data_IF_266465162530
#
_entry.id   IF_266465162530
#
_cell.length_a   1.000
_cell.length_b   1.000
_cell.length_c   1.000
_cell.angle_alpha   90.00
_cell.angle_beta   90.00
_cell.angle_gamma   90.00
#
_symmetry.space_group_name_H-M   'P 1'
#
loop_
_entity.id
_entity.type
_entity.pdbx_description
1 polymer ?
#
# COMPACT_ATOMS: atom_id res chain seq x y z
N UNK A 1 13.52 31.24 21.45
CA UNK A 1 13.01 29.30 21.07
C UNK A 1 11.87 29.30 19.94
N UNK A 2 12.20 29.22 19.21
CA UNK A 2 11.43 28.63 18.08
C UNK A 2 11.91 27.90 16.86
N UNK A 3 12.07 26.58 17.12
CA UNK A 3 12.54 25.87 16.64
C UNK A 3 11.41 25.34 15.68
N UNK A 4 10.82 25.85 14.21
CA UNK A 4 9.92 24.99 13.62
C UNK A 4 10.47 23.80 13.59
N UNK A 5 10.33 22.75 13.96
CA UNK A 5 11.04 21.28 13.37
C UNK A 5 9.99 21.29 12.06
N UNK A 6 10.85 21.21 10.94
CA UNK A 6 10.56 20.70 9.80
C UNK A 6 9.96 19.33 9.90
N UNK A 7 8.57 19.41 9.70
CA UNK A 7 8.24 17.93 9.61
C UNK A 7 8.54 17.35 8.77
N UNK A 8 8.83 16.14 9.29
CA UNK A 8 9.01 14.96 7.91
C UNK A 8 7.79 14.63 7.39
N UNK A 9 7.68 15.20 6.19
CA UNK A 9 6.24 15.17 5.57
C UNK A 9 5.99 13.81 4.94
N UNK A 10 7.63 13.22 4.40
CA UNK A 10 6.95 12.18 3.38
C UNK A 10 7.32 10.98 4.75
N UNK A 11 7.62 11.07 5.89
CA UNK A 11 7.53 10.23 6.95
C UNK A 11 6.15 10.10 7.61
N UNK A 12 5.15 11.11 7.60
CA UNK A 12 4.54 11.10 8.18
C UNK A 12 3.14 11.19 6.98
N UNK A 13 3.38 11.41 5.67
CA UNK A 13 2.97 10.33 4.96
C UNK A 13 2.85 8.98 4.79
N UNK A 14 3.88 8.47 4.80
CA UNK A 14 4.25 7.14 5.17
C UNK A 14 3.06 6.48 6.17
N UNK A 15 2.95 6.90 6.97
CA UNK A 15 2.41 6.45 8.38
C UNK A 15 1.02 6.54 7.69
N UNK A 16 0.46 7.33 7.07
CA UNK A 16 -0.93 7.70 7.29
C UNK A 16 -1.44 6.49 6.31
N UNK A 17 -0.03 6.21 4.68
CA UNK A 17 -0.75 5.10 3.68
C UNK A 17 -0.89 3.96 4.88
N UNK A 18 0.15 3.13 5.71
CA UNK A 18 -0.46 2.49 6.40
C UNK A 18 -1.29 2.37 7.42
N UNK A 19 -1.70 3.69 7.78
CA UNK A 19 -2.73 3.13 8.74
C UNK A 19 -4.46 3.29 8.24
N UNK A 20 -4.49 3.51 6.78
CA UNK A 20 -5.04 3.86 5.99
C UNK A 20 -5.26 1.88 5.74
N UNK A 21 -3.88 1.63 5.17
CA UNK A 21 -4.38 0.71 4.42
C UNK A 21 -4.23 -0.93 5.34
N UNK A 22 -4.21 -0.81 6.60
CA UNK A 22 -4.31 -1.13 7.62
C UNK A 22 -6.16 -1.40 7.85
N UNK A 23 -6.83 -0.26 7.69
CA UNK A 23 -7.94 -0.10 8.52
C UNK A 23 -8.91 -0.60 7.51
N UNK A 24 -8.62 -0.74 6.04
CA UNK A 24 -9.18 -1.51 5.21
C UNK A 24 -9.23 -2.52 5.44
N UNK A 25 -8.58 -3.56 5.71
CA UNK A 25 -8.47 -4.58 6.16
C UNK A 25 -9.31 -4.75 7.62
N UNK A 26 -9.45 -3.61 8.66
CA UNK A 26 -10.13 -4.02 9.49
C UNK A 26 -9.28 -3.56 10.73
N UNK A 27 -8.34 -3.21 10.76
CA UNK A 27 -7.42 -2.11 12.04
C UNK A 27 -8.65 -1.22 12.94
N UNK A 28 -8.42 -1.09 13.96
CA UNK A 28 -9.20 -0.27 14.50
C UNK A 28 -8.44 1.19 14.94
N UNK A 29 -6.92 0.95 14.41
CA UNK A 29 -5.82 1.88 14.76
C UNK A 29 -6.11 3.46 13.85
N UNK A 30 -6.25 4.50 14.60
CA UNK A 30 -6.26 6.05 13.92
C UNK A 30 -4.82 6.02 13.39
N UNK A 31 -4.54 7.25 11.96
CA UNK A 31 -3.54 8.02 11.98
C UNK A 31 -2.74 8.02 13.74
N UNK A 32 -3.31 8.76 14.32
CA UNK A 32 -2.05 9.58 15.20
C UNK A 32 -2.17 8.14 16.28
N UNK A 33 -2.98 7.40 16.14
CA UNK A 33 -2.28 6.16 17.40
C UNK A 33 -1.77 5.01 16.31
N UNK A 34 -1.31 5.02 14.78
CA UNK A 34 -0.13 4.13 14.07
C UNK A 34 0.80 5.32 14.62
N UNK A 35 1.19 6.65 14.58
CA UNK A 35 2.04 7.72 14.24
C UNK A 35 2.77 7.22 15.80
N UNK A 36 2.20 7.37 17.11
CA UNK A 36 2.63 7.34 18.52
C UNK A 36 3.31 5.63 18.49
N UNK A 37 2.53 4.45 17.36
CA UNK A 37 2.93 3.82 17.58
C UNK A 37 4.73 3.36 17.07
N UNK A 38 4.71 4.26 15.92
CA UNK A 38 5.82 4.30 14.87
C UNK A 38 6.97 4.96 15.61
N UNK A 39 6.24 6.18 16.13
CA UNK A 39 7.80 7.09 16.63
C UNK A 39 8.03 6.42 18.23
N UNK A 40 7.20 6.41 18.82
CA UNK A 40 7.47 6.43 20.32
C UNK A 40 7.30 5.19 20.63
N UNK A 41 6.94 4.05 20.07
CA UNK A 41 6.93 2.72 20.78
C UNK A 41 5.14 2.47 21.38
N UNK A 42 4.62 3.53 21.85
CA UNK A 42 3.79 3.52 22.59
C UNK A 42 2.69 3.14 21.74
N UNK A 43 1.53 1.87 23.08
CA UNK A 43 0.31 1.79 22.33
C UNK A 43 -0.79 2.32 23.17
N UNK A 44 -1.65 2.83 22.58
CA UNK A 44 -3.08 3.20 23.13
C UNK A 44 -4.06 1.81 23.50
N UNK A 45 -4.32 2.38 25.10
CA UNK A 45 -5.25 0.78 25.59
C UNK A 45 -6.39 0.82 24.46
N UNK A 46 -7.35 -0.24 25.00
CA UNK A 46 -8.15 -0.64 24.60
C UNK A 46 -8.42 -1.52 23.03
N UNK A 47 -7.59 -1.15 22.30
CA UNK A 47 -7.32 -1.81 20.57
C UNK A 47 -6.73 -3.35 20.89
N UNK A 48 -7.21 -4.05 19.88
CA UNK A 48 -6.74 -5.60 19.64
C UNK A 48 -4.97 -5.40 19.69
N UNK A 49 -4.61 -6.51 20.13
CA UNK A 49 -2.88 -6.39 19.82
C UNK A 49 -2.35 -6.80 18.42
N UNK A 50 -3.47 -7.67 17.95
CA UNK A 50 -3.26 -7.76 16.21
C UNK A 50 -3.76 -6.47 15.47
N UNK A 51 -4.21 -5.04 15.64
CA UNK A 51 -4.22 -4.18 14.96
C UNK A 51 -2.62 -3.31 14.91
N UNK A 52 -2.55 -3.16 16.38
CA UNK A 52 -0.96 -2.72 16.35
C UNK A 52 0.66 -3.92 15.61
N UNK A 53 0.41 -4.76 15.47
CA UNK A 53 0.92 -6.14 14.95
C UNK A 53 0.91 -5.74 13.46
N UNK A 54 -0.57 -5.46 13.03
CA UNK A 54 -0.08 -5.56 11.36
C UNK A 54 0.09 -3.94 11.10
N UNK A 55 -0.23 -3.46 11.98
CA UNK A 55 0.83 -1.78 11.01
C UNK A 55 1.48 -2.03 11.45
N UNK A 56 2.33 -2.12 12.56
CA UNK A 56 4.26 -2.35 12.67
C UNK A 56 4.76 -3.24 11.31
N UNK A 57 4.17 -4.53 10.85
CA UNK A 57 4.56 -5.48 10.09
C UNK A 57 4.58 -4.88 8.67
N UNK A 58 3.37 -4.26 8.68
CA UNK A 58 3.34 -3.50 6.92
C UNK A 58 4.32 -2.19 7.18
N UNK A 59 4.45 -1.23 7.94
CA UNK A 59 5.55 -0.38 7.96
C UNK A 59 7.02 -1.04 7.91
N UNK A 60 7.31 -1.98 8.43
CA UNK A 60 8.39 -2.84 7.88
C UNK A 60 8.34 -3.19 6.33
N UNK A 61 7.37 -3.71 5.42
CA UNK A 61 7.43 -4.06 4.57
C UNK A 61 7.13 -3.46 3.80
N UNK A 62 6.98 -1.63 4.06
CA UNK A 62 7.06 -1.13 3.59
C UNK A 62 8.56 0.01 3.46
N UNK A 63 8.99 -0.04 4.11
CA UNK A 63 10.80 0.11 4.34
C UNK A 63 11.48 -0.96 3.51
N UNK A 64 11.61 -1.91 3.80
CA UNK A 64 11.61 -2.63 2.94
C UNK A 64 11.85 -2.42 1.08
N UNK A 65 10.30 -2.39 0.78
CA UNK A 65 9.88 -1.95 -0.45
C UNK A 65 10.88 -0.32 -0.68
N UNK A 66 10.41 0.24 -0.27
CA UNK A 66 10.89 1.84 -0.47
C UNK A 66 13.05 1.75 -0.63
N UNK A 67 13.17 0.52 -0.30
CA UNK A 67 14.95 0.35 -0.20
C UNK A 67 15.05 -0.35 -1.03
N UNK A 68 14.36 -1.54 -1.68
CA UNK A 68 14.05 -2.50 -2.88
C UNK A 68 14.29 -1.82 -4.11
N UNK A 69 13.27 -0.26 -4.01
CA UNK A 69 12.73 0.66 -4.92
C UNK A 69 14.11 1.42 -5.58
N UNK A 70 14.42 1.80 -4.70
CA UNK A 70 15.85 2.75 -4.86
C UNK A 70 16.89 1.43 -5.52
N UNK A 71 17.79 0.03 -4.99
CA UNK A 71 18.02 -0.77 -5.89
C UNK A 71 17.64 -1.29 -7.10
N UNK A 72 16.55 -0.91 -7.38
CA UNK A 72 15.57 -1.60 -9.02
C UNK A 72 15.48 -3.07 -8.66
N UNK A 73 15.35 -3.39 -7.64
CA UNK A 73 14.97 -4.63 -7.25
C UNK A 73 13.72 -5.04 -8.66
N UNK A 74 14.25 -6.06 -9.08
CA UNK A 74 13.50 -6.80 -9.80
C UNK A 74 12.00 -7.51 -9.29
N UNK A 75 11.06 -7.48 -9.37
CA UNK A 75 9.78 -7.99 -9.33
C UNK A 75 9.78 -9.08 -9.29
N UNK A 76 9.96 -10.37 -8.51
CA UNK A 76 10.18 -11.73 -8.96
C UNK A 76 8.82 -12.51 -7.89
N UNK A 77 8.83 -13.90 -8.00
CA UNK A 77 7.79 -14.21 -7.21
C UNK A 77 8.35 -14.25 -5.62
N UNK A 78 9.66 -14.47 -5.74
CA UNK A 78 10.41 -14.62 -4.41
C UNK A 78 10.27 -13.19 -3.17
N UNK A 79 10.42 -12.18 -4.41
CA UNK A 79 10.10 -10.51 -3.56
C UNK A 79 8.74 -10.60 -3.27
N UNK A 80 7.90 -10.71 -4.12
CA UNK A 80 6.39 -11.02 -3.73
C UNK A 80 6.08 -11.50 -2.55
N UNK A 81 6.42 -13.07 -2.01
CA UNK A 81 6.57 -13.93 -1.48
C UNK A 81 7.66 -12.87 0.03
N UNK A 82 8.59 -12.37 -0.20
CA UNK A 82 9.29 -11.47 0.68
C UNK A 82 8.40 -10.80 1.63
N UNK A 83 7.60 -9.90 0.63
CA UNK A 83 6.84 -8.95 1.03
C UNK A 83 5.53 -9.15 1.75
N UNK A 84 5.17 -10.16 1.79
CA UNK A 84 3.89 -11.07 2.07
C UNK A 84 4.24 -11.10 3.39
N UNK A 85 5.92 -12.07 3.45
CA UNK A 85 6.07 -12.87 4.50
C UNK A 85 6.35 -11.64 5.69
N UNK A 86 6.97 -10.82 5.46
CA UNK A 86 7.35 -9.47 6.52
C UNK A 86 5.92 -8.98 6.97
N UNK A 87 5.08 -8.56 6.18
CA UNK A 87 3.59 -8.11 6.69
C UNK A 87 2.55 -8.62 7.24
N UNK A 88 3.01 -10.49 7.10
CA UNK A 88 2.49 -11.62 7.90
C UNK A 88 3.02 -11.79 8.97
N UNK A 89 4.39 -11.11 9.35
CA UNK A 89 5.44 -12.03 10.38
C UNK A 89 4.90 -12.96 11.54
N UNK A 90 3.79 -11.84 12.60
CA UNK A 90 3.46 -11.68 13.50
C UNK A 90 2.08 -11.85 13.65
N UNK A 91 1.18 -11.62 12.48
CA UNK A 91 -0.32 -11.88 12.29
C UNK A 91 -0.45 -13.37 11.51
N UNK A 92 0.46 -13.66 10.62
CA UNK A 92 0.38 -14.80 10.23
C UNK A 92 0.49 -16.65 10.83
N UNK A 93 0.23 -17.58 10.27
CA UNK A 93 0.35 -18.69 10.96
C UNK A 93 0.68 -20.06 10.11
N UNK A 94 0.87 -21.13 10.50
CA UNK A 94 1.27 -22.75 9.73
C UNK A 94 -0.30 -23.23 9.41
N UNK A 95 -0.96 -23.40 8.70
CA UNK A 95 -1.76 -24.26 8.04
C UNK A 95 -1.61 -25.57 7.39
N UNK A 96 -1.97 -26.35 7.82
CA UNK A 96 -2.31 -28.13 7.60
C UNK A 96 -3.54 -27.92 6.81
N UNK A 97 -3.52 -28.63 5.60
CA UNK A 97 -4.55 -28.41 4.93
C UNK A 97 -4.57 -29.78 3.82
N UNK A 98 -5.58 -30.63 2.96
CA UNK A 98 -5.09 -31.82 2.88
C UNK A 98 -4.26 -31.57 1.14
N UNK A 99 -4.07 -30.51 1.08
CA UNK A 99 -3.12 -30.37 0.10
C UNK A 99 -1.46 -30.78 0.53
N UNK A 100 -1.16 -30.29 1.57
CA UNK A 100 0.17 -30.43 2.38
C UNK A 100 -0.08 -28.98 3.86
N UNK A 101 1.30 -28.70 4.11
CA UNK A 101 1.66 -27.88 5.05
C UNK A 101 1.79 -26.41 4.24
N UNK A 102 1.66 -24.96 4.73
CA UNK A 102 2.13 -24.14 4.17
C UNK A 102 2.34 -22.81 5.44
N UNK A 103 3.05 -22.19 5.62
CA UNK A 103 2.96 -20.99 6.45
C UNK A 103 3.22 -19.70 5.89
N UNK A 104 1.94 -18.75 6.60
CA UNK A 104 1.49 -17.76 6.06
C UNK A 104 2.31 -16.75 6.28
N UNK A 105 2.91 -16.92 7.79
CA UNK A 105 3.90 -15.71 8.05
C UNK A 105 5.02 -15.86 7.67
N UNK A 106 5.69 -16.32 6.40
CA UNK A 106 6.64 -16.84 5.90
C UNK A 106 6.60 -16.38 4.09
N UNK A 107 5.07 -16.11 3.85
CA UNK A 107 4.03 -16.06 2.32
C UNK A 107 4.26 -16.88 1.47
N UNK A 108 4.61 -18.24 2.10
CA UNK A 108 4.20 -18.96 1.48
C UNK A 108 2.54 -19.04 0.74
N UNK A 109 2.48 -19.13 -0.40
CA UNK A 109 1.10 -19.26 -1.60
C UNK A 109 0.19 -20.43 -0.60
N UNK A 110 -0.74 -19.90 -0.65
CA UNK A 110 -1.99 -20.69 -0.27
C UNK A 110 -1.99 -22.58 -0.59
N UNK A 111 -2.13 -23.40 -0.34
CA UNK A 111 -2.99 -24.67 -0.54
C UNK A 111 -4.07 -25.30 -0.88
N UNK A 112 -4.63 -24.22 -0.05
CA UNK A 112 -6.58 -24.57 -0.25
C UNK A 112 -7.08 -23.07 -0.95
N UNK A 113 -8.22 -23.67 -1.40
CA UNK A 113 -9.47 -22.71 -1.78
C UNK A 113 -9.88 -21.37 -0.98
N UNK A 114 -9.70 -20.17 -1.08
CA UNK A 114 -10.46 -18.70 -0.33
C UNK A 114 -11.17 -18.25 -1.07
N UNK A 115 -12.27 -17.46 -0.37
CA UNK A 115 -13.70 -16.97 -0.95
C UNK A 115 -13.26 -15.54 -0.35
N UNK A 116 -13.87 -14.93 -1.25
CA UNK A 116 -14.16 -13.19 -0.80
C UNK A 116 -15.24 -12.79 0.47
N UNK A 117 -15.13 -13.44 1.95
CA UNK A 117 -15.73 -12.98 2.65
C UNK A 117 -16.48 -14.82 2.56
N UNK A 118 -17.75 -14.82 3.60
CA UNK A 118 -18.20 -15.70 3.66
C UNK A 118 -19.74 -15.34 2.92
N UNK A 119 -19.90 -16.58 1.84
CA UNK A 119 -20.80 -16.89 0.73
C UNK A 119 -20.27 -16.35 -0.03
N UNK A 120 -19.35 -15.29 -0.53
CA UNK A 120 -18.71 -14.49 -1.16
C UNK A 120 -17.51 -15.11 -2.76
N UNK A 121 -17.54 -14.91 -3.41
CA UNK A 121 -16.86 -15.53 -5.27
C UNK A 121 -15.69 -16.04 -4.36
N UNK A 122 -15.19 -17.28 -4.81
CA UNK A 122 -14.07 -18.20 -4.61
C UNK A 122 -13.00 -17.33 -5.81
N UNK A 123 -11.76 -17.42 -5.01
CA UNK A 123 -10.50 -17.21 -5.63
C UNK A 123 -10.50 -18.61 -7.36
N UNK A 124 -9.30 -17.93 -8.07
CA UNK A 124 -8.68 -19.22 -8.57
C UNK A 124 -8.27 -20.04 -7.77
N UNK A 125 -7.85 -21.19 -8.19
CA UNK A 125 -7.85 -22.88 -8.15
C UNK A 125 -5.87 -22.26 -7.18
N UNK A 126 -5.60 -22.57 -6.16
CA UNK A 126 -4.66 -22.46 -5.15
C UNK A 126 -3.54 -23.22 -6.59
N UNK A 127 -3.86 -24.37 -7.17
CA UNK A 127 -2.33 -25.14 -8.32
C UNK A 127 -2.35 -24.32 -9.19
N UNK A 128 -2.87 -23.41 -9.51
CA UNK A 128 -2.53 -22.29 -10.45
C UNK A 128 -2.00 -20.82 -10.30
N UNK A 129 -1.70 -20.76 -9.17
CA UNK A 129 -0.80 -19.76 -8.47
C UNK A 129 0.25 -19.24 -8.76
N UNK A 130 1.01 -20.32 -8.55
CA UNK A 130 2.64 -19.91 -8.75
C UNK A 130 2.63 -19.56 -10.19
N UNK A 131 2.25 -20.55 -10.95
CA UNK A 131 2.30 -20.01 -12.85
C UNK A 131 2.22 -18.84 -13.16
N UNK A 132 0.68 -18.62 -12.67
CA UNK A 132 -0.15 -17.12 -12.40
C UNK A 132 0.69 -15.96 -11.74
N UNK A 133 1.33 -16.13 -10.61
CA UNK A 133 2.54 -14.66 -10.31
C UNK A 133 3.86 -15.23 -10.90
N UNK A 134 4.45 -16.42 -12.04
CA UNK A 134 5.43 -15.89 -12.77
C UNK A 134 5.41 -15.20 -13.48
N UNK A 135 3.95 -15.48 -14.43
CA UNK A 135 3.68 -14.94 -15.97
C UNK A 135 3.28 -13.29 -15.51
N UNK A 136 3.00 -12.91 -13.93
CA UNK A 136 2.45 -11.46 -13.44
C UNK A 136 4.10 -11.19 -13.54
N UNK A 137 4.70 -11.53 -12.71
CA UNK A 137 6.47 -11.26 -12.28
C UNK A 137 7.03 -10.53 -13.88
N UNK A 138 6.96 -11.58 -14.43
CA UNK A 138 7.65 -11.53 -16.16
C UNK A 138 7.16 -10.36 -16.78
N UNK A 139 5.61 -10.35 -17.24
CA UNK A 139 4.89 -9.34 -17.65
C UNK A 139 5.46 -7.86 -17.11
N UNK A 140 5.33 -7.71 -15.76
CA UNK A 140 5.92 -6.24 -15.02
C UNK A 140 7.06 -6.14 -15.00
N UNK A 141 8.30 -6.88 -15.41
CA UNK A 141 9.18 -6.87 -15.70
C UNK A 141 9.87 -6.31 -17.00
N UNK A 142 9.21 -7.33 -17.82
CA UNK A 142 9.12 -6.84 -19.19
C UNK A 142 8.27 -5.02 -19.63
N UNK A 143 7.15 -4.89 -18.98
CA UNK A 143 6.57 -3.41 -19.17
C UNK A 143 7.28 -2.84 -18.57
N UNK A 144 7.92 -2.82 -17.12
CA UNK A 144 8.76 -1.73 -16.73
C UNK A 144 10.33 -1.23 -17.45
N UNK A 145 10.50 -1.80 -18.48
CA UNK A 145 12.02 -2.04 -19.25
C UNK A 145 11.50 -1.46 -20.63
N UNK A 146 10.22 -1.14 -21.19
CA UNK A 146 9.78 -0.60 -22.44
C UNK A 146 9.75 0.56 -22.39
N UNK A 147 9.98 1.26 -23.46
CA UNK A 147 10.28 2.86 -23.82
C UNK A 147 8.72 3.54 -23.80
N UNK A 148 7.56 2.75 -23.68
CA UNK A 148 6.59 3.08 -23.65
C UNK A 148 6.13 3.82 -22.52
N UNK A 149 6.74 3.12 -21.09
CA UNK A 149 6.48 3.41 -20.01
C UNK A 149 7.22 4.63 -19.39
N UNK A 150 7.51 5.30 -20.05
CA UNK A 150 8.22 6.80 -19.78
C UNK A 150 7.28 8.18 -19.65
N UNK A 151 6.19 7.95 -19.24
CA UNK A 151 5.07 8.81 -19.12
C UNK A 151 3.97 8.42 -17.57
N UNK A 152 4.49 10.18 -16.86
CA UNK A 152 3.58 10.17 -15.42
C UNK A 152 2.53 8.72 -15.59
N UNK A 153 1.34 9.25 -16.49
CA UNK A 153 0.24 8.25 -16.87
C UNK A 153 0.23 6.63 -17.29
N UNK A 154 1.56 6.58 -17.90
CA UNK A 154 1.47 5.11 -18.13
C UNK A 154 2.26 4.55 -16.75
N UNK A 155 2.67 5.25 -16.26
CA UNK A 155 3.47 4.59 -14.68
C UNK A 155 2.38 4.64 -13.66
N UNK A 156 1.58 5.17 -13.51
CA UNK A 156 0.33 4.78 -12.54
C UNK A 156 -0.35 3.90 -13.11
N UNK A 157 -1.06 4.06 -14.53
CA UNK A 157 -1.62 2.73 -15.17
C UNK A 157 -1.00 1.06 -14.73
N UNK A 158 0.33 1.16 -14.95
CA UNK A 158 0.91 0.18 -14.59
C UNK A 158 1.02 -0.42 -12.94
N UNK A 159 1.35 0.71 -11.98
CA UNK A 159 1.13 0.42 -10.58
C UNK A 159 -0.22 -0.04 -9.93
N UNK A 160 -1.74 0.50 -11.29
CA UNK A 160 -2.65 -0.14 -10.63
C UNK A 160 -2.77 -1.56 -11.50
N UNK A 161 -2.80 -1.61 -12.47
CA UNK A 161 -2.66 -3.12 -13.30
C UNK A 161 -2.63 -3.99 -12.26
N UNK A 162 -1.10 -3.64 -11.50
CA UNK A 162 -0.27 -4.74 -10.64
C UNK A 162 -1.02 -5.14 -9.82
N UNK A 163 -1.46 -4.03 -9.12
CA UNK A 163 -2.59 -4.06 -7.78
C UNK A 163 -3.80 -4.95 -8.56
N UNK A 164 -4.37 -4.70 -9.26
CA UNK A 164 -5.34 -5.32 -9.87
C UNK A 164 -5.41 -6.86 -9.82
N UNK A 165 -4.65 -7.29 -10.67
CA UNK A 165 -4.17 -8.64 -10.92
C UNK A 165 -3.44 -9.13 -9.88
N UNK A 166 -2.57 -8.87 -8.83
CA UNK A 166 -2.31 -9.24 -7.83
C UNK A 166 -3.40 -9.74 -6.90
N UNK A 167 -4.25 -8.93 -6.65
CA UNK A 167 -5.34 -8.76 -5.74
C UNK A 167 -6.52 -9.85 -6.31
N UNK A 168 -6.78 -9.93 -7.67
CA UNK A 168 -7.46 -11.45 -8.55
C UNK A 168 -6.80 -12.35 -8.43
N UNK A 169 -5.57 -12.69 -8.29
CA UNK A 169 -4.83 -14.33 -8.38
C UNK A 169 -5.15 -14.21 -6.75
N UNK A 170 -4.82 -13.54 -6.14
CA UNK A 170 -5.04 -13.88 -4.42
C UNK A 170 -4.18 -14.84 -3.98
N UNK A 171 -2.94 -15.06 -4.29
CA UNK A 171 -2.05 -16.07 -4.08
C UNK A 171 -1.70 -16.85 -2.65
N UNK A 172 -2.38 -15.61 -1.51
CA UNK A 172 -2.39 -15.89 -0.05
C UNK A 172 -3.28 -16.53 0.70
N UNK A 173 -3.35 -17.34 1.67
CA UNK A 173 -4.73 -17.28 2.74
C UNK A 173 -4.89 -15.55 3.50
N UNK A 174 -4.14 -15.03 3.51
CA UNK A 174 -3.95 -13.63 4.40
C UNK A 174 -3.30 -12.63 3.40
N UNK A 175 -3.38 -11.00 3.93
CA UNK A 175 -2.93 -10.04 3.48
C UNK A 175 -2.54 -9.98 1.85
N UNK A 176 -3.28 -10.58 1.50
CA UNK A 176 -3.52 -10.25 -0.55
C UNK A 176 -4.04 -8.67 -0.59
N UNK A 177 -4.50 -7.86 0.13
CA UNK A 177 -4.97 -6.35 -0.27
C UNK A 177 -3.87 -5.75 -0.03
N UNK A 178 -3.04 -6.22 1.53
CA UNK A 178 -2.09 -5.09 1.44
C UNK A 178 -0.87 -4.99 0.98
N UNK A 179 -0.57 -6.52 0.30
CA UNK A 179 0.56 -7.06 -0.58
C UNK A 179 -0.04 -6.20 -1.81
N UNK A 180 -0.83 -6.37 -2.19
CA UNK A 180 -1.23 -5.65 -3.63
C UNK A 180 -1.02 -4.30 -3.73
N UNK A 181 -1.77 -3.70 -2.73
CA UNK A 181 -1.21 -2.16 -2.07
C UNK A 181 0.29 -1.93 -2.21
N UNK A 182 1.14 -2.32 -2.00
CA UNK A 182 2.02 -2.80 -1.59
C UNK A 182 3.01 -2.52 -3.18
N UNK A 183 2.45 -3.50 -3.34
CA UNK A 183 3.02 -3.87 -4.70
C UNK A 183 3.00 -2.32 -5.53
N UNK A 184 1.93 -2.22 -5.84
CA UNK A 184 1.40 -0.66 -6.95
C UNK A 184 2.62 0.26 -6.22
N UNK A 185 2.80 0.49 -4.34
CA UNK A 185 3.34 1.75 -3.85
C UNK A 185 5.06 1.40 -4.31
N UNK A 186 5.51 -0.20 -4.26
CA UNK A 186 6.60 -0.53 -4.88
C UNK A 186 6.92 -0.30 -5.81
N UNK A 187 6.23 -0.06 -7.03
CA UNK A 187 6.16 0.51 -8.56
C UNK A 187 6.35 1.91 -8.56
N UNK A 188 5.18 2.60 -7.84
CA UNK A 188 5.07 4.09 -7.98
C UNK A 188 6.71 4.62 -7.16
N UNK A 189 7.15 4.24 -6.27
CA UNK A 189 8.65 4.64 -5.54
C UNK A 189 9.66 4.05 -6.39
N UNK A 190 9.59 2.84 -7.09
CA UNK A 190 10.68 2.39 -8.10
C UNK A 190 10.83 3.69 -9.31
N UNK A 191 9.67 4.50 -9.87
CA UNK A 191 10.02 5.76 -10.77
C UNK A 191 9.89 7.02 -10.35
N UNK A 192 9.77 7.11 -9.05
CA UNK A 192 10.01 8.38 -8.25
C UNK A 192 8.58 9.01 -7.99
N UNK A 193 7.26 8.13 -8.06
CA UNK A 193 5.84 8.61 -8.20
C UNK A 193 5.16 9.39 -7.32
N UNK A 194 4.77 9.93 -6.93
CA UNK A 194 4.18 10.07 -5.41
C UNK A 194 3.04 9.25 -5.22
N UNK A 195 3.26 8.30 -3.84
CA UNK A 195 2.10 6.97 -3.98
C UNK A 195 0.91 7.19 -3.11
N UNK A 196 0.14 6.58 -4.31
CA UNK A 196 -1.60 7.23 -4.11
C UNK A 196 -2.09 6.36 -3.09
N UNK A 197 -2.68 7.13 -2.16
CA UNK A 197 -3.72 6.77 -0.83
C UNK A 197 -5.30 6.37 -1.31
N UNK A 198 -5.17 5.08 -0.99
CA UNK A 198 -6.81 4.54 -0.75
C UNK A 198 -7.11 5.00 0.88
N UNK A 199 -8.24 5.40 1.32
CA UNK A 199 -8.66 6.17 2.15
C UNK A 199 -9.19 5.07 2.65
N UNK A 200 -9.75 4.91 3.99
CA UNK A 200 -10.33 4.03 4.63
C UNK A 200 -11.90 4.59 4.67
N UNK A 201 -12.54 5.50 4.51
CA UNK A 201 -13.45 6.23 4.11
C UNK A 201 -14.04 5.14 2.87
N UNK A 202 -13.09 5.49 1.60
CA UNK A 202 -13.48 4.75 0.27
C UNK A 202 -13.23 3.30 -0.07
N UNK A 203 -13.34 2.41 1.39
CA UNK A 203 -12.92 0.89 1.27
C UNK A 203 -14.39 0.54 0.68
N UNK A 204 -15.85 1.16 0.71
CA UNK A 204 -16.75 0.26 -0.28
C UNK A 204 -16.59 0.60 -1.56
N UNK A 205 -16.47 1.58 -2.37
CA UNK A 205 -15.84 2.18 -3.34
C UNK A 205 -14.63 1.34 -3.91
N UNK A 206 -13.87 1.51 -3.02
CA UNK A 206 -12.53 0.46 -3.62
C UNK A 206 -12.97 -1.24 -3.56
N UNK A 207 -13.46 -2.14 -3.04
CA UNK A 207 -14.26 -3.33 -3.24
C UNK A 207 -14.92 -3.37 -4.38
N UNK A 208 -15.93 -2.40 -4.47
CA UNK A 208 -16.44 -2.54 -5.63
C UNK A 208 -16.25 -2.11 -7.04
N UNK A 209 -15.10 -1.17 -7.12
CA UNK A 209 -14.14 -1.29 -8.38
C UNK A 209 -13.67 -2.56 -8.72
N UNK A 210 -12.87 -3.22 -7.42
CA UNK A 210 -12.11 -4.52 -7.47
C UNK A 210 -12.92 -5.63 -8.07
N UNK A 211 -14.42 -5.50 -7.54
CA UNK A 211 -15.40 -6.53 -7.92
C UNK A 211 -15.59 -6.75 -9.30
N UNK A 212 -16.12 -5.60 -9.98
CA UNK A 212 -16.02 -5.27 -11.31
C UNK A 212 -15.10 -5.57 -12.16
N UNK A 213 -14.19 -5.00 -12.20
CA UNK A 213 -12.81 -5.35 -12.41
C UNK A 213 -12.41 -6.85 -12.37
N UNK A 214 -13.00 -7.56 -11.62
CA UNK A 214 -12.55 -8.85 -11.20
C UNK A 214 -13.71 -10.10 -12.26
N UNK A 215 -14.76 -9.49 -13.06
CA UNK A 215 -15.67 -10.27 -13.44
C UNK A 215 -15.28 -11.01 -14.34
N UNK A 216 -15.26 -12.39 -14.75
CA UNK A 216 -14.70 -13.43 -15.12
C UNK A 216 -14.73 -13.25 -16.70
N UNK A 217 -15.52 -13.07 -17.39
CA UNK A 217 -15.54 -13.23 -18.58
C UNK A 217 -15.75 -12.16 -19.89
N UNK A 218 -14.70 -10.80 -19.45
CA UNK A 218 -14.01 -9.90 -20.11
C UNK A 218 -13.42 -9.43 -18.51
N UNK A 219 -12.17 -9.21 -18.86
CA UNK A 219 -10.92 -8.10 -17.56
C UNK A 219 -12.03 -7.06 -17.93
N UNK A 220 -12.92 -6.39 -17.33
CA UNK A 220 -12.46 -4.94 -17.86
C UNK A 220 -11.44 -4.52 -16.19
N UNK A 221 -10.83 -3.81 -16.74
CA UNK A 221 -10.00 -2.81 -16.17
C UNK A 221 -10.55 -1.37 -15.47
N UNK A 222 -11.16 -1.25 -16.63
CA UNK A 222 -11.89 0.10 -16.45
C UNK A 222 -12.15 0.91 -15.09
N UNK A 223 -13.18 0.10 -14.70
CA UNK A 223 -13.98 0.25 -13.03
C UNK A 223 -12.84 0.69 -11.85
N UNK A 224 -11.78 -0.32 -11.98
CA UNK A 224 -10.88 -0.51 -10.79
C UNK A 224 -10.15 1.02 -11.81
N UNK A 225 -9.10 1.26 -12.92
CA UNK A 225 -8.07 1.98 -13.37
C UNK A 225 -9.20 3.94 -13.09
N UNK A 226 -10.38 4.06 -13.71
CA UNK A 226 -11.13 5.39 -13.04
C UNK A 226 -10.99 5.35 -11.90
N UNK A 227 -11.33 4.40 -10.68
CA UNK A 227 -11.11 4.50 -9.16
C UNK A 227 -10.16 5.00 -8.36
N UNK A 228 -8.79 4.27 -9.14
CA UNK A 228 -7.63 4.80 -8.65
C UNK A 228 -7.57 6.00 -9.49
N UNK A 229 -7.51 6.42 -10.72
CA UNK A 229 -7.17 7.75 -11.39
C UNK A 229 -7.91 8.99 -10.15
N UNK A 230 -8.83 8.88 -10.09
CA UNK A 230 -9.95 10.03 -9.18
C UNK A 230 -9.38 9.55 -7.55
N UNK A 231 -8.27 9.08 -7.04
CA UNK A 231 -7.94 8.70 -5.76
C UNK A 231 -6.67 9.74 -6.02
N UNK A 232 -5.89 9.20 -6.76
CA UNK A 232 -4.90 9.88 -7.60
C UNK A 232 -5.12 11.76 -7.61
N UNK A 233 -5.96 11.78 -8.24
CA UNK A 233 -6.25 13.37 -8.30
C UNK A 233 -6.83 13.89 -7.30
N UNK A 234 -7.55 13.53 -6.40
CA UNK A 234 -7.95 13.94 -5.13
C UNK A 234 -6.61 13.83 -4.02
N UNK A 235 -5.72 12.73 -4.24
CA UNK A 235 -4.75 12.84 -3.11
C UNK A 235 -3.63 13.71 -3.52
N UNK A 236 -3.50 14.54 -4.95
CA UNK A 236 -2.36 15.15 -5.39
C UNK A 236 -2.84 16.76 -4.83
N UNK A 237 -4.59 16.98 -5.32
CA UNK A 237 -5.03 18.08 -4.96
C UNK A 237 -4.77 18.46 -3.51
N UNK A 238 -5.18 17.53 -2.47
CA UNK A 238 -5.04 17.80 -1.26
C UNK A 238 -3.69 18.13 -0.69
N UNK A 239 -2.69 18.01 -1.49
CA UNK A 239 -1.18 17.48 -1.27
C UNK A 239 -0.79 19.16 -1.36
N UNK A 240 -1.03 19.65 -2.91
CA UNK A 240 -0.83 20.61 -3.26
C UNK A 240 -1.28 22.00 -2.05
N UNK A 241 -2.51 21.43 -1.84
CA UNK A 241 -3.78 22.73 -0.94
C UNK A 241 -2.67 22.54 0.63
N UNK A 242 -1.77 21.36 0.78
CA UNK A 242 -0.99 21.48 2.19
C UNK A 242 -0.33 21.81 1.71
N UNK A 243 0.60 21.46 0.81
CA UNK A 243 1.98 22.40 0.70
C UNK A 243 1.65 23.81 0.69
N UNK A 244 0.77 24.44 0.37
CA UNK A 244 0.34 26.01 -0.47
C UNK A 244 0.13 26.50 0.94
N UNK A 245 -0.27 25.82 1.78
CA UNK A 245 -0.85 26.28 3.47
C UNK A 245 -0.02 26.68 4.24
N UNK A 246 1.05 25.57 4.13
CA UNK A 246 2.49 25.39 4.50
C UNK A 246 3.42 26.86 4.44
N UNK A 247 3.71 26.69 3.25
CA UNK A 247 4.43 28.19 2.27
C UNK A 247 3.73 29.27 2.50
N UNK A 248 2.24 29.52 2.93
CA UNK A 248 1.94 30.84 3.26
C UNK A 248 1.83 31.37 5.21
N UNK A 249 2.15 30.23 5.86
CA UNK A 249 2.03 30.05 7.12
C UNK A 249 3.73 30.26 7.34
N UNK A 250 4.59 29.83 6.96
CA UNK A 250 6.17 30.08 6.85
C UNK A 250 6.31 31.17 6.26
N UNK A 251 5.92 32.52 5.61
CA UNK A 251 6.14 33.41 5.12
C UNK A 251 5.33 34.41 6.27
N UNK A 252 3.90 34.15 6.96
CA UNK A 252 3.72 35.14 7.87
C UNK A 252 4.64 34.91 9.15
N UNK A 253 5.46 33.95 9.71
CA UNK A 253 6.38 33.85 10.93
C UNK A 253 7.81 34.53 10.65
N UNK A 254 8.07 34.55 9.16
CA UNK A 254 9.19 35.24 8.36
C UNK A 254 9.11 36.72 8.48
N UNK A 255 7.64 37.25 8.56
CA UNK A 255 7.51 38.42 8.56
C UNK A 255 7.23 39.09 9.60
N UNK A 256 6.87 38.11 10.56
CA UNK A 256 6.74 38.69 12.26
C UNK A 256 8.70 38.94 12.92
N UNK A 257 9.16 38.09 12.10
CA UNK A 257 10.69 38.13 12.86
C UNK A 257 11.58 39.73 12.24
N UNK A 258 11.03 40.16 11.05
CA UNK A 258 11.62 41.28 10.62
C UNK A 258 10.81 42.80 10.97
N UNK A 259 10.46 42.35 12.17
CA UNK A 259 9.47 44.26 12.73
C UNK A 259 10.24 44.23 14.57
N UNK A 260 11.09 43.34 15.04
CA UNK A 260 11.42 44.20 15.73
C UNK A 260 12.72 45.21 15.50
N UNK A 261 11.90 46.49 15.40
CA UNK A 261 12.79 47.60 15.24
C UNK A 261 12.83 47.84 16.89
N UNK A 262 13.70 47.67 17.60
CA UNK A 262 14.29 48.00 19.01
C UNK A 262 14.77 49.92 18.61
N UNK A 263 13.90 50.91 18.80
CA UNK A 263 14.35 52.40 19.43
C UNK A 263 15.50 52.58 20.28
N UNK A 264 16.63 52.74 19.92
CA UNK A 264 17.55 53.64 21.03
C UNK A 264 17.54 54.34 21.73
#
# INVERSE_FOLDING_TARGET
>A
MGIAQAVDYEKYYLYSLIAHSTAIEGSTLTELEAQMLFDEGVTTGGKPLIDYLMNDDLRMAYEQAQTEAVRRTAITPTFLRMLNGILMRRTGSVHHVAAGTFDSSRGDYRLCGVTAGVGGRSYMNYQKVPVRIEALCERLQEQMKMTGVNTLRAQYELSFTAHLELATIHPWVDGNGRTARLLMHYIQFYYGLFPVKILREDRGAYIASLRQSQEVENVDCTPFLTFMTDRLRASLKSEIERAAALAEAGKLVGNTQGRMHIPQ
#
